data_IF_768033585816
#
_entry.id   IF_768033585816
#
_cell.length_a   1.000
_cell.length_b   1.000
_cell.length_c   1.000
_cell.angle_alpha   90.00
_cell.angle_beta   90.00
_cell.angle_gamma   90.00
#
_symmetry.space_group_name_H-M   'P 1'
#
loop_
_entity.id
_entity.type
_entity.pdbx_description
1 polymer ?
#
# COMPACT_ATOMS: atom_id res chain seq x y z
N UNK A 1 -11.88 24.51 1.33
CA UNK A 1 -12.40 23.48 2.25
C UNK A 1 -11.55 22.52 2.50
N UNK A 2 -11.50 22.05 3.88
CA UNK A 2 -10.47 21.09 4.90
C UNK A 2 -11.03 19.91 4.29
N UNK A 3 -10.46 19.28 3.24
CA UNK A 3 -10.74 17.69 2.92
C UNK A 3 -10.78 16.58 4.09
N UNK A 4 -11.63 15.94 4.26
CA UNK A 4 -11.34 14.80 5.51
C UNK A 4 -10.01 13.63 4.52
N UNK A 5 -9.25 13.36 5.51
CA UNK A 5 -8.29 12.35 4.78
C UNK A 5 -9.16 10.91 5.21
N UNK A 6 -9.81 10.49 4.55
CA UNK A 6 -10.32 8.85 4.19
C UNK A 6 -9.63 7.38 3.96
N UNK A 7 -9.56 6.78 4.31
CA UNK A 7 -9.11 5.58 3.59
C UNK A 7 -9.53 5.60 2.04
N UNK A 8 -10.19 6.51 1.18
CA UNK A 8 -10.61 5.64 -0.19
C UNK A 8 -9.59 7.50 -0.54
N UNK A 9 -9.22 8.35 -0.03
CA UNK A 9 -8.53 9.32 -0.33
C UNK A 9 -7.11 9.19 -0.45
N UNK A 10 -6.42 8.58 0.82
CA UNK A 10 -5.30 7.87 1.27
C UNK A 10 -5.14 6.79 -0.28
N UNK A 11 -5.61 5.67 -0.39
CA UNK A 11 -5.99 4.88 -1.69
C UNK A 11 -5.48 5.47 -2.54
N UNK A 12 -6.13 6.60 -3.20
CA UNK A 12 -6.17 7.09 -4.67
C UNK A 12 -4.83 7.64 -4.53
N UNK A 13 -4.43 8.68 -3.34
CA UNK A 13 -2.80 9.28 -3.42
C UNK A 13 -2.31 8.77 -3.67
N UNK A 14 -1.56 7.13 -3.11
CA UNK A 14 -1.20 5.86 -3.36
C UNK A 14 -1.40 5.41 -4.53
N UNK A 15 -2.54 5.54 -5.17
CA UNK A 15 -2.50 5.08 -6.41
C UNK A 15 -2.06 5.85 -7.79
N UNK A 16 -2.11 7.27 -7.77
CA UNK A 16 -1.43 8.14 -8.40
C UNK A 16 -0.37 8.39 -8.21
N UNK A 17 0.46 8.54 -6.63
CA UNK A 17 2.00 8.55 -6.84
C UNK A 17 2.30 7.35 -7.35
N UNK A 18 2.47 6.11 -7.36
CA UNK A 18 2.77 5.26 -7.88
C UNK A 18 2.65 5.43 -9.66
N UNK A 19 1.53 5.74 -10.23
CA UNK A 19 1.56 6.19 -11.47
C UNK A 19 2.34 7.33 -12.15
N UNK A 20 2.48 8.36 -11.20
CA UNK A 20 3.39 9.91 -11.24
C UNK A 20 4.93 9.09 -11.32
N UNK A 21 5.44 7.64 -10.70
CA UNK A 21 6.65 7.48 -10.17
C UNK A 21 6.81 6.14 -11.88
N UNK A 22 5.76 6.65 -12.64
CA UNK A 22 6.05 5.30 -14.05
C UNK A 22 5.50 3.97 -13.77
N UNK A 23 4.60 3.90 -12.46
CA UNK A 23 3.92 2.46 -12.09
C UNK A 23 3.07 2.01 -13.65
N UNK A 24 2.15 1.22 -13.11
CA UNK A 24 1.22 0.61 -14.20
C UNK A 24 0.32 0.10 -13.14
N UNK A 25 -0.82 -0.75 -13.71
CA UNK A 25 -1.59 -1.41 -13.32
C UNK A 25 -1.43 -2.66 -12.53
N UNK A 26 -0.34 -2.85 -13.29
CA UNK A 26 0.12 -4.42 -12.64
C UNK A 26 1.53 -3.59 -11.48
N UNK A 27 2.22 -2.78 -11.41
CA UNK A 27 2.56 -2.01 -10.67
C UNK A 27 2.15 -1.88 -8.98
N UNK A 28 0.73 -1.35 -9.28
CA UNK A 28 0.00 -0.73 -8.06
C UNK A 28 -0.53 -2.66 -7.76
N UNK A 29 -0.91 -3.41 -8.11
CA UNK A 29 -0.99 -4.55 -8.11
C UNK A 29 -0.39 -5.42 -6.83
N UNK A 30 0.90 -5.27 -7.73
CA UNK A 30 1.92 -6.14 -6.87
C UNK A 30 2.69 -5.22 -5.58
N UNK A 31 2.49 -3.96 -5.85
CA UNK A 31 2.78 -2.75 -4.25
C UNK A 31 2.17 -3.04 -3.47
N UNK A 32 0.69 -2.99 -3.80
CA UNK A 32 0.01 -3.93 -3.17
C UNK A 32 0.06 -4.91 -2.23
N UNK A 33 0.39 -5.70 -3.06
CA UNK A 33 0.31 -7.49 -2.51
C UNK A 33 1.89 -7.38 -1.57
N UNK A 34 2.43 -6.64 -1.83
CA UNK A 34 4.16 -6.49 -1.24
C UNK A 34 3.48 -5.74 0.21
N UNK A 35 2.91 -4.68 0.33
CA UNK A 35 2.43 -3.81 1.34
C UNK A 35 1.85 -4.66 1.91
N UNK A 36 0.47 -5.68 1.44
CA UNK A 36 -0.49 -6.76 2.47
C UNK A 36 0.89 -7.64 3.24
N UNK A 37 1.24 -8.08 2.74
CA UNK A 37 2.53 -8.99 3.20
C UNK A 37 3.33 -8.62 4.31
N UNK A 38 3.84 -7.78 4.12
CA UNK A 38 5.07 -6.99 5.33
C UNK A 38 3.71 -6.47 6.17
N UNK A 39 3.06 -5.87 6.26
CA UNK A 39 1.83 -5.45 7.49
C UNK A 39 0.99 -6.30 8.01
N UNK A 40 0.58 -7.55 6.96
CA UNK A 40 -0.52 -8.89 8.06
C UNK A 40 0.49 -10.05 7.26
N UNK A 41 1.50 -9.99 7.16
CA UNK A 41 2.13 -11.74 7.16
C UNK A 41 1.21 -12.52 5.86
N UNK A 42 0.35 -12.32 5.36
CA UNK A 42 -0.78 -13.20 4.52
C UNK A 42 -0.76 -12.00 3.12
N UNK A 43 -1.26 -12.85 2.15
CA UNK A 43 -1.80 -12.17 0.72
C UNK A 43 -2.89 -11.71 0.76
N UNK A 44 -3.17 -10.83 -0.43
CA UNK A 44 -4.51 -9.71 -0.30
C UNK A 44 -5.57 -10.33 -0.35
N UNK A 45 -5.11 -12.29 -1.00
CA UNK A 45 -6.42 -12.41 -1.23
C UNK A 45 -6.91 -13.41 0.33
N UNK A 46 -5.73 -13.76 0.71
CA UNK A 46 -5.69 -14.28 2.38
C UNK A 46 -6.20 -13.65 3.30
N UNK A 47 -5.63 -12.53 3.55
CA UNK A 47 -6.83 -11.17 4.07
C UNK A 47 -8.09 -11.16 4.05
N UNK A 48 -8.74 -10.91 3.05
CA UNK A 48 -9.96 -10.94 2.58
C UNK A 48 -10.45 -11.63 2.89
N UNK A 49 -10.39 -13.19 2.78
CA UNK A 49 -10.97 -14.66 2.86
C UNK A 49 -11.33 -15.10 5.10
N UNK A 50 -9.82 -14.60 5.22
CA UNK A 50 -9.60 -14.76 6.61
C UNK A 50 -10.67 -13.95 7.21
N UNK A 51 -10.85 -12.40 6.75
CA UNK A 51 -11.71 -11.54 7.83
C UNK A 51 -12.91 -11.49 7.46
N UNK A 52 -13.42 -12.49 6.35
CA UNK A 52 -14.77 -12.08 5.80
C UNK A 52 -15.14 -10.52 4.76
N UNK A 53 -14.02 -10.17 4.34
CA UNK A 53 -13.82 -9.06 3.96
C UNK A 53 -14.58 -9.36 2.52
N UNK A 54 -15.14 -8.20 1.68
CA UNK A 54 -15.22 -8.04 0.14
C UNK A 54 -13.92 -7.93 -0.52
N UNK A 55 -13.71 -8.95 -1.42
CA UNK A 55 -12.35 -8.70 -2.41
C UNK A 55 -12.48 -7.24 -2.83
N UNK A 56 -11.30 -6.77 -2.64
CA UNK A 56 -11.33 -5.16 -3.14
C UNK A 56 -11.46 -4.07 -2.66
N UNK A 57 -12.53 -4.33 -1.63
CA UNK A 57 -13.43 -3.00 -1.01
C UNK A 57 -12.93 -3.35 0.33
N UNK A 58 -11.52 -2.26 0.61
CA UNK A 58 -11.12 -1.88 2.19
C UNK A 58 -12.17 -1.57 3.03
N UNK A 59 -13.04 -1.43 2.62
CA UNK A 59 -14.14 -0.59 3.24
C UNK A 59 -14.77 -1.59 4.27
N UNK A 60 -14.53 -2.85 4.28
CA UNK A 60 -15.33 -4.23 4.63
C UNK A 60 -14.67 -4.77 5.65
N UNK A 61 -12.77 -4.73 5.63
CA UNK A 61 -12.18 -5.16 6.14
C UNK A 61 -12.37 -4.25 7.59
N UNK A 62 -12.00 -5.20 8.54
CA UNK A 62 -11.82 -4.90 10.28
C UNK A 62 -11.16 -3.37 10.22
N UNK A 63 -11.27 -2.80 11.26
CA UNK A 63 -10.62 -1.89 11.55
C UNK A 63 -9.74 -1.15 11.14
N UNK A 64 -9.03 -2.00 12.33
CA UNK A 64 -7.17 -2.78 12.20
C UNK A 64 -7.07 -2.87 10.79
N UNK A 65 -7.28 -3.59 10.08
CA UNK A 65 -6.58 -3.45 8.49
C UNK A 65 -6.78 -2.54 7.44
N UNK A 66 -8.26 -1.60 8.21
CA UNK A 66 -8.60 -0.14 7.34
C UNK A 66 -6.98 0.71 7.85
N UNK A 67 -7.22 0.71 8.78
CA UNK A 67 -6.11 1.50 9.75
C UNK A 67 -4.89 1.49 8.92
N UNK A 68 -4.16 -0.05 9.34
CA UNK A 68 -2.78 -0.41 8.90
C UNK A 68 -2.65 0.07 7.20
N UNK A 69 -3.55 -0.38 6.59
CA UNK A 69 -3.55 0.07 5.38
C UNK A 69 -3.18 1.46 4.70
N UNK A 70 -4.29 2.71 5.77
CA UNK A 70 -4.28 3.84 5.71
C UNK A 70 -2.66 4.35 5.78
N UNK A 71 -2.26 3.73 7.34
CA UNK A 71 -0.80 4.17 7.88
C UNK A 71 0.00 3.66 6.68
N UNK A 72 0.26 2.53 6.16
CA UNK A 72 1.08 1.83 5.47
C UNK A 72 1.30 2.91 4.21
N UNK A 73 -0.15 3.06 3.34
CA UNK A 73 -0.24 3.94 1.74
C UNK A 73 0.56 5.22 2.51
N UNK A 74 0.08 5.79 3.52
CA UNK A 74 0.55 7.04 3.85
C UNK A 74 2.11 7.13 3.73
N UNK A 75 2.34 6.03 4.68
CA UNK A 75 4.46 6.28 4.47
C UNK A 75 4.81 5.61 3.40
N UNK A 76 4.47 4.71 2.36
CA UNK A 76 4.73 4.27 1.02
C UNK A 76 4.82 5.79 0.00
N UNK A 77 3.58 6.34 0.34
CA UNK A 77 3.27 7.07 -0.75
C UNK A 77 4.44 8.48 -0.58
N UNK A 78 4.61 9.11 0.66
CA UNK A 78 5.82 10.01 1.47
C UNK A 78 7.12 9.61 0.95
N UNK A 79 7.37 8.12 0.91
CA UNK A 79 8.78 7.34 0.40
C UNK A 79 8.68 7.61 -1.06
N UNK A 80 8.01 7.06 -1.61
CA UNK A 80 7.94 7.37 -2.90
C UNK A 80 8.40 8.56 -3.24
N UNK A 81 7.39 9.51 -3.19
CA UNK A 81 7.64 10.68 -3.13
C UNK A 81 9.38 11.46 -3.00
N UNK A 82 9.62 11.04 -2.15
CA UNK A 82 11.27 11.32 -1.69
C UNK A 82 12.23 10.44 -2.26
N UNK A 83 11.65 9.41 -3.14
CA UNK A 83 13.03 7.96 -3.59
C UNK A 83 12.86 8.88 -5.01
N UNK A 84 14.22 9.09 -5.80
CA UNK A 84 14.35 8.98 -7.04
C UNK A 84 13.92 8.39 -7.69
N UNK A 85 12.98 7.28 -9.02
CA UNK A 85 12.77 6.00 -9.49
C UNK A 85 13.17 6.69 -11.32
N UNK A 86 14.16 5.60 -11.40
CA UNK A 86 14.94 6.28 -12.69
C UNK A 86 14.79 4.90 -13.41
N UNK A 87 15.12 4.69 -14.44
CA UNK A 87 15.70 3.73 -15.75
C UNK A 87 14.52 3.48 -16.47
N UNK A 88 14.30 2.13 -17.07
CA UNK A 88 12.97 1.86 -17.86
C UNK A 88 11.92 0.94 -17.28
N UNK A 89 10.69 1.04 -18.25
CA UNK A 89 9.67 0.79 -17.30
C UNK A 89 9.55 -0.45 -16.30
N UNK A 90 10.71 -1.71 -16.61
CA UNK A 90 10.75 -2.77 -16.07
C UNK A 90 11.79 -2.47 -14.24
N UNK A 91 12.41 -1.75 -14.81
CA UNK A 91 13.53 -0.98 -13.37
C UNK A 91 12.93 -0.53 -12.47
N UNK A 92 11.84 0.60 -13.02
CA UNK A 92 10.95 1.38 -12.15
C UNK A 92 9.93 0.51 -11.78
N UNK A 93 9.78 -0.40 -11.97
CA UNK A 93 8.65 -1.74 -11.37
C UNK A 93 8.97 -2.14 -10.14
N UNK A 94 10.11 -2.70 -10.36
CA UNK A 94 10.98 -3.39 -9.75
C UNK A 94 11.00 -2.13 -8.51
N UNK A 95 11.35 -0.80 -8.35
CA UNK A 95 12.19 0.29 -7.45
C UNK A 95 10.91 0.37 -6.95
N UNK A 96 9.59 0.94 -7.50
CA UNK A 96 8.46 1.30 -7.18
C UNK A 96 8.08 0.00 -5.71
N UNK A 97 7.99 -1.39 -6.36
CA UNK A 97 7.11 -2.46 -5.54
C UNK A 97 8.26 -1.99 -4.24
N UNK A 98 9.65 -2.37 -4.12
CA UNK A 98 10.45 -2.56 -3.13
C UNK A 98 10.58 -1.14 -2.42
N UNK A 99 10.04 -0.19 -2.67
CA UNK A 99 10.22 0.86 -1.53
C UNK A 99 9.11 1.20 -1.17
N UNK A 100 7.62 0.39 -1.57
CA UNK A 100 6.31 0.15 -0.98
C UNK A 100 6.79 -1.19 0.37
N UNK A 101 7.44 -1.91 -0.23
CA UNK A 101 7.94 -3.01 0.96
C UNK A 101 8.43 -2.72 2.14
N UNK A 102 9.54 -1.66 2.08
CA UNK A 102 10.55 -0.99 2.70
C UNK A 102 9.53 -0.42 3.54
N UNK A 103 8.90 0.62 3.34
CA UNK A 103 8.12 1.19 4.14
C UNK A 103 6.73 0.63 4.91
N UNK A 104 6.22 -0.49 4.31
CA UNK A 104 5.74 -1.37 4.91
C UNK A 104 5.94 -1.88 5.85
N UNK A 105 7.07 -2.03 5.79
CA UNK A 105 8.32 -3.19 6.69
C UNK A 105 8.42 -2.04 7.79
N UNK A 106 8.51 -0.83 8.06
CA UNK A 106 8.91 0.15 8.84
C UNK A 106 7.91 0.25 9.28
N UNK A 107 6.63 0.64 8.84
CA UNK A 107 5.42 0.75 9.79
C UNK A 107 5.07 -0.56 10.49
N UNK A 108 5.24 -1.45 10.27
CA UNK A 108 4.90 -3.12 11.25
C UNK A 108 6.15 -2.82 12.13
N UNK A 109 7.29 -2.86 11.94
CA UNK A 109 8.54 -2.41 13.23
C UNK A 109 7.47 -1.40 14.14
N UNK A 110 6.85 -0.19 13.70
CA UNK A 110 6.26 0.48 14.86
C UNK A 110 5.15 -0.01 15.00
N UNK A 111 3.91 -0.54 14.63
CA UNK A 111 2.52 -0.54 14.45
C UNK A 111 2.89 -2.56 14.49
N UNK A 112 3.24 -3.02 15.65
CA UNK A 112 2.93 -4.44 15.34
C UNK A 112 1.21 -5.03 15.19
N UNK A 113 0.73 -4.70 14.33
CA UNK A 113 -0.28 -5.41 14.13
C UNK A 113 -0.59 -6.87 14.72
N UNK A 114 -1.56 -6.69 15.12
CA UNK A 114 -2.16 -8.55 15.82
C UNK A 114 -3.50 -8.98 14.80
N UNK A 115 -2.74 -9.64 14.24
CA UNK A 115 -3.58 -10.19 12.75
C UNK A 115 -2.98 -11.69 12.82
#
# INVERSE_FOLDING_TARGET
>A
MRGRVDGKTVRKDFTQTVQDKGGDKKTQAHATERMTRSLFGCSTEELYKETGGREGDRTSLPQDAQTAYIVGETAATHRLKATPIEGNRSQKHVQIVDTVEDASKDVKGIFPWNW
#
